data_IF_625388455388
#
_entry.id   IF_625388455388
#
_cell.length_a   1.000
_cell.length_b   1.000
_cell.length_c   1.000
_cell.angle_alpha   90.00
_cell.angle_beta   90.00
_cell.angle_gamma   90.00
#
_symmetry.space_group_name_H-M   'P 1'
#
loop_
_entity.id
_entity.type
_entity.pdbx_description
1 polymer ?
#
# COMPACT_ATOMS: atom_id res chain seq x y z
N UNK A 1 -6.74 -0.09 22.50
CA UNK A 1 -5.10 -0.72 22.13
C UNK A 1 -5.35 -0.93 20.45
N UNK A 2 -6.03 -1.29 19.86
CA UNK A 2 -6.22 -1.01 18.46
C UNK A 2 -5.91 0.03 17.90
N UNK A 3 -6.49 1.25 18.05
CA UNK A 3 -6.10 2.69 17.38
C UNK A 3 -4.61 2.95 17.58
N UNK A 4 -4.07 2.81 18.65
CA UNK A 4 -3.05 3.20 18.64
C UNK A 4 -2.23 2.20 17.88
N UNK A 5 -2.36 0.92 17.69
CA UNK A 5 -1.33 0.31 16.64
C UNK A 5 -1.92 0.98 15.82
N UNK A 6 -3.19 1.23 15.28
CA UNK A 6 -3.44 1.33 13.63
C UNK A 6 -3.15 2.80 13.37
N UNK A 7 -2.85 3.74 14.31
CA UNK A 7 -2.47 4.87 14.22
C UNK A 7 -1.26 5.46 14.24
N UNK A 8 -0.52 6.09 13.34
CA UNK A 8 0.79 6.94 13.98
C UNK A 8 0.78 7.85 14.26
N UNK A 9 0.30 8.62 15.46
CA UNK A 9 0.73 9.58 16.65
C UNK A 9 1.99 10.12 16.55
N UNK A 10 3.27 10.05 16.11
CA UNK A 10 4.20 10.38 15.49
C UNK A 10 4.45 11.43 14.92
N UNK A 11 3.52 11.86 13.93
CA UNK A 11 3.68 13.57 13.39
C UNK A 11 4.31 12.83 12.16
N UNK A 12 4.34 14.13 11.14
CA UNK A 12 5.57 13.74 10.03
C UNK A 12 6.50 13.08 9.87
N UNK A 13 7.43 13.30 9.03
CA UNK A 13 8.70 12.33 9.35
C UNK A 13 9.94 13.97 9.42
N UNK A 14 10.65 13.90 10.57
CA UNK A 14 11.68 14.67 10.61
C UNK A 14 12.39 14.40 9.70
N UNK A 15 13.39 15.76 9.37
CA UNK A 15 14.37 15.61 8.28
C UNK A 15 15.27 14.41 8.11
N UNK A 16 16.20 14.56 9.82
CA UNK A 16 16.73 13.29 9.73
C UNK A 16 16.53 11.77 9.79
N UNK A 17 14.97 11.70 9.80
CA UNK A 17 14.23 10.57 8.99
C UNK A 17 14.29 10.44 7.62
N UNK A 18 14.04 11.22 7.36
CA UNK A 18 14.04 11.19 5.15
C UNK A 18 15.48 11.60 5.06
N UNK A 19 16.41 11.79 5.90
CA UNK A 19 17.54 11.94 5.30
C UNK A 19 18.62 10.46 5.25
N UNK A 20 18.23 10.04 6.41
CA UNK A 20 18.36 8.39 6.89
C UNK A 20 17.80 7.51 6.00
N UNK A 21 16.65 7.06 5.66
CA UNK A 21 16.29 6.64 4.84
C UNK A 21 16.41 6.95 3.01
N UNK A 22 16.68 8.33 2.86
CA UNK A 22 17.23 8.31 1.65
C UNK A 22 18.51 8.12 0.82
N UNK A 23 19.39 7.94 2.27
CA UNK A 23 20.55 7.44 2.13
C UNK A 23 20.78 5.63 1.97
N UNK A 24 19.58 5.19 2.40
CA UNK A 24 19.82 3.79 2.67
C UNK A 24 19.09 3.53 1.24
N UNK A 25 18.16 4.10 0.87
CA UNK A 25 17.98 3.99 -0.88
C UNK A 25 18.60 3.99 -1.76
N UNK A 26 19.88 5.25 -2.01
CA UNK A 26 20.76 5.53 -1.82
C UNK A 26 21.68 3.62 -2.13
N UNK A 27 22.52 3.36 -0.80
CA UNK A 27 23.01 2.38 -0.83
C UNK A 27 22.50 1.00 -1.40
N UNK A 28 20.94 1.03 -1.24
CA UNK A 28 20.38 -0.12 -1.78
C UNK A 28 20.37 -0.27 -3.34
N UNK A 29 20.96 0.67 -3.99
CA UNK A 29 21.28 0.96 -5.69
C UNK A 29 19.73 1.27 -6.52
N UNK A 30 19.04 2.21 -5.55
CA UNK A 30 17.66 2.91 -6.18
C UNK A 30 18.45 3.79 -6.80
N UNK A 31 17.83 4.17 -8.17
CA UNK A 31 18.05 5.17 -9.18
C UNK A 31 17.94 6.19 -8.73
N UNK A 32 18.88 7.38 -9.47
CA UNK A 32 18.12 9.18 -8.61
C UNK A 32 16.53 9.47 -9.22
N UNK A 33 16.40 9.17 -10.20
CA UNK A 33 15.11 9.43 -10.53
C UNK A 33 13.73 9.09 -9.51
N UNK A 34 13.89 7.62 -8.99
CA UNK A 34 13.01 7.26 -7.96
C UNK A 34 13.51 7.35 -6.68
N UNK A 35 14.80 7.95 -6.40
CA UNK A 35 14.78 8.03 -5.25
C UNK A 35 14.35 10.16 -4.77
N UNK A 36 14.50 10.70 -5.82
CA UNK A 36 13.60 11.74 -5.92
C UNK A 36 12.16 12.05 -6.11
N UNK A 37 11.44 10.95 -6.66
CA UNK A 37 10.15 11.36 -6.43
C UNK A 37 9.85 10.55 -5.26
N UNK A 38 10.70 9.36 -4.54
CA UNK A 38 10.55 9.31 -3.17
C UNK A 38 10.63 10.34 -1.86
N UNK A 39 11.91 11.03 -2.24
CA UNK A 39 12.23 12.44 -1.37
C UNK A 39 11.16 13.33 -1.42
N UNK A 40 10.19 13.57 -2.48
CA UNK A 40 9.73 14.60 -2.62
C UNK A 40 8.04 14.60 -1.86
N UNK A 41 7.79 13.11 -2.59
CA UNK A 41 7.04 12.67 -1.65
C UNK A 41 7.29 12.47 0.26
N UNK A 42 8.39 11.94 0.92
CA UNK A 42 8.56 11.94 2.20
C UNK A 42 8.43 13.84 2.72
N UNK A 43 9.14 14.59 1.87
CA UNK A 43 9.05 15.98 2.69
C UNK A 43 7.87 16.44 2.49
N UNK A 44 6.74 16.03 1.84
CA UNK A 44 5.37 16.71 1.82
C UNK A 44 5.13 15.70 2.92
N UNK A 45 5.58 15.28 3.59
CA UNK A 45 4.53 14.26 4.81
C UNK A 45 3.70 15.26 5.72
N UNK A 46 2.31 14.99 6.06
CA UNK A 46 1.62 15.49 6.57
C UNK A 46 1.35 14.53 8.18
N UNK A 47 1.93 13.61 8.03
CA UNK A 47 2.15 12.57 9.70
C UNK A 47 0.95 11.76 9.36
N UNK A 48 -0.31 12.04 7.76
CA UNK A 48 -1.76 10.94 7.73
C UNK A 48 -1.16 9.52 7.51
N UNK A 49 -1.95 8.95 7.64
CA UNK A 49 -1.95 7.46 6.89
C UNK A 49 -2.62 8.21 4.92
N UNK A 50 -1.91 7.12 4.50
CA UNK A 50 -2.27 7.26 2.88
C UNK A 50 -2.38 5.71 2.49
N UNK A 51 -3.12 5.92 0.63
CA UNK A 51 -3.58 4.38 0.41
C UNK A 51 -2.41 4.86 -1.19
N UNK A 52 -2.00 3.76 -1.71
CA UNK A 52 -1.52 3.48 -2.82
C UNK A 52 -2.08 2.90 -3.55
N UNK A 53 -2.87 3.71 -4.49
CA UNK A 53 -3.22 3.25 -5.51
C UNK A 53 -2.65 2.47 -6.53
N UNK A 54 -3.10 1.63 -6.87
CA UNK A 54 -2.26 0.87 -7.84
C UNK A 54 -2.68 0.24 -9.04
N UNK A 55 -2.34 0.29 -10.22
CA UNK A 55 -2.83 -0.49 -11.42
C UNK A 55 -1.75 -1.25 -11.74
N UNK A 56 -2.12 -2.47 -12.44
CA UNK A 56 -0.91 -3.58 -13.06
C UNK A 56 -1.71 -3.66 -14.01
N UNK A 57 -0.94 -3.42 -15.04
CA UNK A 57 -0.70 -5.01 -16.37
C UNK A 57 0.08 -5.67 -16.29
N UNK A 58 -0.03 -7.09 -16.54
CA UNK A 58 0.78 -8.00 -16.27
C UNK A 58 1.38 -8.32 -17.73
N UNK A 59 2.61 -9.06 -17.13
CA UNK A 59 2.90 -9.50 -18.65
C UNK A 59 3.33 -10.79 -19.18
N UNK A 60 2.18 -10.83 -20.23
CA UNK A 60 2.33 -12.22 -20.74
C UNK A 60 3.01 -13.10 -21.22
N UNK A 61 4.57 -12.45 -21.18
CA UNK A 61 5.47 -13.24 -21.85
C UNK A 61 6.99 -13.04 -20.63
N UNK A 62 6.47 -13.43 -19.63
CA UNK A 62 7.73 -12.07 -18.24
C UNK A 62 8.89 -13.13 -18.64
N UNK A 63 9.89 -12.22 -18.19
CA UNK A 63 11.35 -13.15 -18.72
C UNK A 63 11.60 -13.91 -17.48
N UNK A 64 12.48 -14.69 -17.34
CA UNK A 64 12.73 -16.05 -16.57
C UNK A 64 13.71 -15.37 -15.58
N UNK A 65 12.94 -15.84 -14.14
CA UNK A 65 13.14 -14.99 -12.89
C UNK A 65 14.14 -16.25 -11.88
N UNK A 66 14.95 -15.57 -11.26
CA UNK A 66 15.52 -17.08 -10.03
C UNK A 66 14.52 -17.92 -9.31
N UNK A 67 14.38 -19.12 -9.47
CA UNK A 67 13.93 -20.40 -8.57
C UNK A 67 12.38 -20.04 -9.28
N UNK A 68 12.60 -19.84 -10.34
CA UNK A 68 11.22 -20.33 -11.27
C UNK A 68 11.22 -21.04 -12.65
N UNK A 69 12.19 -21.38 -12.80
CA UNK A 69 12.78 -21.96 -13.94
C UNK A 69 12.21 -21.40 -15.32
N UNK A 70 12.22 -22.13 -16.66
CA UNK A 70 12.21 -21.54 -17.74
C UNK A 70 10.74 -20.87 -17.81
N UNK A 71 10.13 -20.87 -16.59
CA UNK A 71 8.21 -20.75 -17.40
C UNK A 71 7.75 -20.28 -16.23
N UNK A 72 8.42 -19.15 -15.13
CA UNK A 72 7.90 -18.56 -14.22
C UNK A 72 6.11 -17.97 -14.95
N UNK A 73 5.07 -17.75 -14.41
CA UNK A 73 4.16 -16.59 -14.58
C UNK A 73 4.70 -15.60 -13.96
N UNK A 74 3.42 -14.32 -14.59
CA UNK A 74 3.64 -12.82 -14.32
C UNK A 74 3.34 -13.30 -12.59
N UNK A 75 2.19 -13.81 -12.40
CA UNK A 75 0.93 -14.06 -11.37
C UNK A 75 2.16 -14.53 -10.25
N UNK A 76 2.97 -15.91 -10.45
CA UNK A 76 4.18 -16.24 -9.68
C UNK A 76 4.97 -15.03 -9.18
N UNK A 77 5.28 -14.00 -9.83
CA UNK A 77 6.19 -13.49 -9.92
C UNK A 77 5.87 -12.34 -8.71
N UNK A 78 4.66 -12.47 -8.96
CA UNK A 78 3.34 -11.10 -8.08
C UNK A 78 3.67 -11.47 -7.12
N UNK A 79 2.87 -12.91 -6.95
CA UNK A 79 2.74 -13.54 -5.48
C UNK A 79 3.86 -13.72 -4.94
N UNK A 80 5.52 -14.44 -5.57
CA UNK A 80 6.01 -14.53 -4.50
C UNK A 80 6.66 -12.88 -3.98
N UNK A 81 6.85 -11.63 -4.78
CA UNK A 81 7.36 -10.26 -4.08
C UNK A 81 6.17 -10.12 -3.10
N UNK A 82 5.19 -10.20 -3.55
CA UNK A 82 3.77 -9.94 -2.10
C UNK A 82 3.83 -11.13 -1.25
N UNK A 83 4.38 -12.25 -1.20
CA UNK A 83 4.39 -12.51 -0.17
C UNK A 83 5.51 -11.82 1.07
N UNK A 84 6.43 -11.30 0.72
CA UNK A 84 7.52 -10.37 1.07
C UNK A 84 7.03 -9.22 1.59
N UNK A 85 6.04 -8.57 0.92
CA UNK A 85 5.35 -7.30 1.39
C UNK A 85 4.56 -7.62 2.07
N UNK A 86 3.41 -9.07 2.02
CA UNK A 86 2.56 -9.04 3.22
C UNK A 86 3.06 -8.90 4.90
N UNK A 87 4.21 -9.49 4.93
CA UNK A 87 4.67 -9.30 6.24
C UNK A 87 4.96 -8.32 6.70
N UNK A 88 5.85 -7.46 5.23
CA UNK A 88 6.55 -6.14 6.24
C UNK A 88 5.55 -4.97 6.45
N UNK A 89 4.25 -5.49 5.83
CA UNK A 89 2.97 -3.95 5.74
C UNK A 89 2.29 -4.72 7.08
N UNK A 90 1.99 -5.75 7.43
CA UNK A 90 1.00 -6.07 8.31
C UNK A 90 2.21 -6.02 9.83
N UNK A 91 3.27 -6.26 9.74
CA UNK A 91 4.44 -5.71 10.67
C UNK A 91 4.43 -3.87 11.23
N UNK A 92 3.65 -3.42 10.44
CA UNK A 92 3.40 -1.76 10.30
C UNK A 92 2.38 -1.22 10.20
N UNK A 93 1.11 -2.13 10.76
CA UNK A 93 -0.41 -1.57 10.58
C UNK A 93 -0.60 -1.34 9.21
N UNK A 94 -0.18 -1.60 8.23
CA UNK A 94 -0.25 -1.32 6.83
C UNK A 94 -0.68 -2.78 5.65
N UNK A 95 -1.61 -2.71 5.27
CA UNK A 95 -2.01 -3.73 4.64
C UNK A 95 -2.77 -3.44 3.10
N UNK A 96 -3.52 -4.34 2.26
CA UNK A 96 -4.07 -4.06 1.48
C UNK A 96 -5.86 -4.04 1.76
N UNK A 97 -6.32 -2.58 1.07
CA UNK A 97 -7.82 -2.95 1.72
C UNK A 97 -8.84 -3.35 0.24
N UNK A 98 -8.25 -2.84 -1.27
CA UNK A 98 -9.15 -3.74 -1.94
C UNK A 98 -7.89 -4.27 -2.92
N UNK A 99 -8.48 -5.63 -3.13
CA UNK A 99 -7.93 -6.00 -4.81
C UNK A 99 -8.53 -6.13 -5.97
N UNK A 100 -8.65 -6.26 -6.88
CA UNK A 100 -10.05 -6.50 -7.94
C UNK A 100 -9.36 -6.79 -9.27
N UNK A 101 -9.76 -7.95 -10.04
CA UNK A 101 -9.79 -7.76 -11.38
C UNK A 101 -9.89 -7.11 -12.38
N UNK A 102 -9.84 -6.26 -13.12
CA UNK A 102 -10.45 -5.55 -14.10
C UNK A 102 -11.06 -6.40 -15.19
N UNK A 103 -12.11 -5.73 -15.14
CA UNK A 103 -13.30 -6.23 -15.94
C UNK A 103 -13.57 -6.09 -17.87
N UNK A 104 -12.86 -5.11 -17.94
CA UNK A 104 -12.98 -4.22 -19.24
C UNK A 104 -12.01 -3.16 -19.39
N UNK A 105 -12.35 -2.56 -20.85
CA UNK A 105 -11.43 -1.40 -20.75
C UNK A 105 -11.68 0.27 -19.84
N UNK A 106 -10.79 0.78 -19.54
CA UNK A 106 -10.43 2.04 -19.13
C UNK A 106 -12.39 2.69 -19.97
N UNK A 107 -13.16 3.42 -19.32
CA UNK A 107 -14.22 3.62 -19.82
C UNK A 107 -14.18 5.11 -20.39
N UNK A 108 -13.11 6.03 -19.72
CA UNK A 108 -12.81 7.79 -20.01
C UNK A 108 -11.26 7.49 -19.88
N UNK A 109 -10.65 7.74 -20.65
CA UNK A 109 -8.95 8.29 -20.43
C UNK A 109 -9.05 9.46 -21.77
N UNK A 110 -8.46 10.84 -20.95
CA UNK A 110 -7.98 11.82 -21.63
C UNK A 110 -6.51 12.41 -21.40
N UNK A 111 -5.80 12.73 -22.07
CA UNK A 111 -4.59 12.74 -22.10
C UNK A 111 -3.19 12.29 -21.93
N UNK A 112 -3.46 11.25 -21.57
CA UNK A 112 -2.68 9.41 -21.59
C UNK A 112 -2.78 8.98 -22.27
N UNK A 113 -1.75 8.12 -23.34
CA UNK A 113 -1.75 7.19 -23.74
C UNK A 113 -1.49 5.69 -23.45
N UNK A 114 -1.82 4.35 -23.76
CA UNK A 114 -1.42 3.40 -23.19
C UNK A 114 -1.93 2.96 -22.17
N UNK A 115 -2.97 3.73 -21.70
CA UNK A 115 -3.69 3.26 -20.29
C UNK A 115 -5.03 2.58 -20.04
N UNK A 116 -5.64 2.29 -21.71
CA UNK A 116 -6.97 2.10 -22.04
C UNK A 116 -7.35 0.15 -21.26
N UNK A 117 -6.02 -0.37 -20.86
CA UNK A 117 -5.59 -1.86 -20.56
C UNK A 117 -5.34 -2.36 -19.42
N UNK A 118 -5.89 -2.87 -18.28
CA UNK A 118 -5.39 -3.34 -16.87
C UNK A 118 -5.87 -4.16 -16.82
N UNK A 119 -5.20 -5.08 -15.91
CA UNK A 119 -5.48 -6.45 -15.44
C UNK A 119 -6.15 -6.65 -14.34
N UNK A 120 -5.22 -5.69 -13.11
CA UNK A 120 -5.67 -5.91 -11.68
C UNK A 120 -5.52 -4.02 -11.13
N UNK A 121 -6.67 -3.58 -9.93
CA UNK A 121 -6.41 -2.69 -9.62
C UNK A 121 -6.06 -2.93 -8.16
N UNK A 122 -5.11 -2.42 -7.57
CA UNK A 122 -4.81 -2.27 -5.94
C UNK A 122 -4.86 -1.94 -5.07
N UNK A 123 -5.44 -1.04 -3.71
CA UNK A 123 -5.16 -0.01 -2.90
C UNK A 123 -4.47 -0.90 -1.71
N UNK A 124 -3.50 -0.44 -1.41
CA UNK A 124 -2.57 -0.40 -0.28
C UNK A 124 -2.52 0.75 0.70
N UNK A 125 -3.27 0.13 2.02
CA UNK A 125 -3.04 1.46 2.97
C UNK A 125 -2.02 0.80 3.78
N UNK A 126 -1.12 2.76 3.72
CA UNK A 126 -0.05 2.53 4.54
C UNK A 126 -0.09 3.57 5.90
N UNK A 127 -0.06 3.36 7.50
CA UNK A 127 -0.01 3.86 8.71
C UNK A 127 0.38 5.16 8.53
N UNK A 128 1.50 5.34 7.73
CA UNK A 128 2.12 6.57 7.75
C UNK A 128 3.65 6.27 6.50
N UNK A 129 3.85 7.32 6.10
CA UNK A 129 5.10 7.69 5.15
C UNK A 129 6.51 6.83 6.05
N UNK A 130 6.34 6.98 7.37
CA UNK A 130 7.36 6.73 8.26
C UNK A 130 7.47 5.20 7.87
N UNK A 131 6.25 4.50 7.84
CA UNK A 131 5.77 3.22 7.83
C UNK A 131 6.50 2.58 6.32
N UNK A 132 5.67 3.76 4.88
CA UNK A 132 6.25 3.06 4.07
C UNK A 132 7.51 3.14 3.82
N UNK A 133 8.01 3.92 4.17
CA UNK A 133 9.83 4.11 4.36
C UNK A 133 10.71 3.16 5.07
N UNK A 134 10.07 2.53 6.30
CA UNK A 134 10.43 1.08 6.68
C UNK A 134 10.05 0.08 5.85
N UNK A 135 9.48 0.19 4.90
CA UNK A 135 8.78 -0.97 3.94
C UNK A 135 10.32 -0.92 2.70
N UNK A 136 10.15 0.04 2.35
CA UNK A 136 10.94 0.35 1.48
C UNK A 136 12.72 0.79 1.64
N UNK A 137 12.83 0.64 2.89
CA UNK A 137 14.15 0.90 2.93
C UNK A 137 14.80 -1.02 3.53
N UNK A 138 13.75 -1.98 3.48
CA UNK A 138 13.94 -3.12 4.28
C UNK A 138 15.22 -3.88 3.25
N UNK A 139 16.31 -4.93 3.85
CA UNK A 139 17.00 -5.14 3.01
C UNK A 139 17.19 -5.70 1.85
N UNK A 140 16.02 -6.93 1.99
CA UNK A 140 14.79 -7.87 1.01
C UNK A 140 14.26 -7.27 0.06
N UNK A 141 13.88 -5.63 0.47
CA UNK A 141 12.83 -5.36 -0.72
C UNK A 141 13.74 -5.27 -2.20
N UNK A 142 14.27 -4.60 -2.07
CA UNK A 142 15.16 -4.38 -3.63
C UNK A 142 15.37 -5.84 -4.59
N UNK A 143 15.76 -6.70 -3.44
CA UNK A 143 15.86 -8.44 -4.54
C UNK A 143 14.77 -9.05 -4.65
N UNK A 144 13.42 -8.37 -3.71
CA UNK A 144 11.88 -8.99 -4.43
C UNK A 144 11.53 -7.92 -5.75
N UNK A 145 11.47 -6.44 -5.62
CA UNK A 145 11.71 -5.87 -6.14
C UNK A 145 11.67 -6.14 -7.94
N UNK A 146 12.56 -6.60 -8.27
CA UNK A 146 12.48 -7.00 -9.66
C UNK A 146 11.81 -8.15 -10.54
N UNK A 147 11.30 -9.32 -8.86
CA UNK A 147 10.21 -9.83 -9.16
C UNK A 147 8.97 -8.92 -10.03
N UNK A 148 8.40 -7.96 -8.52
CA UNK A 148 7.36 -7.03 -9.12
C UNK A 148 7.58 -6.48 -10.77
N UNK A 149 8.94 -6.19 -11.48
CA UNK A 149 9.13 -5.38 -12.27
C UNK A 149 8.98 -6.42 -13.59
N UNK A 150 9.29 -7.89 -13.27
CA UNK A 150 9.56 -8.86 -14.23
C UNK A 150 7.99 -9.27 -14.98
N UNK A 151 7.11 -9.21 -13.77
CA UNK A 151 5.72 -9.45 -13.46
C UNK A 151 5.33 -8.58 -14.89
N UNK A 152 5.02 -7.19 -15.10
CA UNK A 152 4.84 -6.24 -15.15
C UNK A 152 4.93 -5.57 -16.34
N UNK A 153 4.37 -5.09 -17.60
CA UNK A 153 4.40 -4.42 -18.88
C UNK A 153 4.21 -3.25 -18.42
N UNK A 154 3.12 -2.93 -17.61
CA UNK A 154 3.40 -1.14 -17.01
C UNK A 154 2.56 -1.15 -15.56
N UNK A 155 2.95 -0.18 -14.99
CA UNK A 155 2.11 -0.37 -13.41
C UNK A 155 2.05 1.30 -13.45
N UNK A 156 1.07 1.83 -12.53
CA UNK A 156 0.85 3.09 -12.28
C UNK A 156 0.88 3.17 -10.96
N UNK A 157 1.50 3.96 -9.48
CA UNK A 157 1.13 3.67 -8.72
C UNK A 157 1.39 5.39 -7.84
N UNK A 158 0.70 5.38 -7.58
CA UNK A 158 0.54 6.78 -6.71
C UNK A 158 -0.22 6.97 -5.47
N UNK A 159 0.11 7.93 -4.42
CA UNK A 159 -0.59 7.64 -3.30
C UNK A 159 -1.31 9.10 -2.99
N UNK A 160 -2.35 8.71 -2.40
CA UNK A 160 -3.90 9.49 -2.09
C UNK A 160 -4.01 9.61 -0.05
N UNK A 161 -3.93 10.77 -0.11
CA UNK A 161 -4.62 10.87 1.23
C UNK A 161 -6.21 10.79 1.20
N UNK A 162 -6.53 9.95 2.49
CA UNK A 162 -8.20 9.70 2.19
C UNK A 162 -8.92 10.89 2.87
N UNK A 163 -9.79 11.26 2.45
CA UNK A 163 -10.59 12.58 2.53
C UNK A 163 -11.75 12.19 3.30
N UNK A 164 -12.34 10.48 2.66
CA UNK A 164 -13.43 9.95 3.40
C UNK A 164 -13.25 8.62 2.98
N UNK A 165 -13.22 7.51 3.88
CA UNK A 165 -12.84 6.03 3.98
C UNK A 165 -13.81 5.76 4.79
N UNK A 166 -14.83 4.96 4.32
CA UNK A 166 -15.94 4.42 5.30
C UNK A 166 -15.34 2.92 5.72
N UNK A 167 -14.92 2.46 4.62
CA UNK A 167 -14.61 0.76 5.14
C UNK A 167 -13.13 0.89 5.89
N UNK A 168 -12.86 2.05 7.19
CA UNK A 168 -11.50 2.19 7.71
C UNK A 168 -11.74 1.23 9.02
N UNK A 169 -11.65 0.51 9.49
CA UNK A 169 -12.09 -0.56 10.54
C UNK A 169 -11.92 0.36 11.78
N UNK A 170 -11.40 2.11 12.15
CA UNK A 170 -12.15 2.51 13.42
C UNK A 170 -13.17 2.98 13.12
N UNK A 171 -13.64 3.47 12.25
CA UNK A 171 -15.22 3.50 11.87
C UNK A 171 -16.26 2.42 12.20
N UNK A 172 -15.96 1.56 11.75
CA UNK A 172 -16.72 0.14 12.26
C UNK A 172 -16.25 -0.23 13.53
N UNK A 173 -15.32 -0.03 14.42
CA UNK A 173 -15.21 -0.40 15.40
C UNK A 173 -16.02 0.61 16.42
N UNK A 174 -15.68 1.62 16.51
CA UNK A 174 -16.41 2.80 16.53
C UNK A 174 -18.36 2.33 16.90
N UNK A 175 -18.61 2.02 15.41
CA UNK A 175 -20.13 1.88 15.01
C UNK A 175 -20.08 0.86 15.78
N UNK A 176 -19.25 -0.34 16.20
CA UNK A 176 -20.05 -1.53 16.47
C UNK A 176 -19.85 -1.26 18.44
N UNK A 177 -19.32 -0.26 18.45
CA UNK A 177 -19.08 -0.06 19.99
C UNK A 177 -20.57 0.80 20.36
N UNK A 178 -20.77 1.72 19.45
CA UNK A 178 -21.86 2.51 19.52
C UNK A 178 -23.82 1.59 19.43
N UNK A 179 -22.90 0.84 19.07
CA UNK A 179 -24.43 -0.42 18.84
C UNK A 179 -24.52 -1.03 20.34
N UNK A 180 -23.13 -1.18 20.65
CA UNK A 180 -23.46 -2.41 21.72
C UNK A 180 -23.69 -1.76 23.11
N UNK A 181 -22.99 -0.52 23.35
CA UNK A 181 -23.64 0.52 23.97
C UNK A 181 -24.99 1.11 23.73
N UNK A 182 -25.68 0.75 22.90
CA UNK A 182 -27.30 0.99 22.92
C UNK A 182 -27.77 -0.37 22.97
N UNK A 183 -27.56 -1.31 22.56
CA UNK A 183 -28.21 -2.62 23.05
C UNK A 183 -27.97 -2.26 24.87
N UNK A 184 -26.91 -2.21 25.41
CA UNK A 184 -27.25 -2.22 26.82
C UNK A 184 -27.75 -1.56 27.38
N UNK A 185 -27.96 -0.64 27.13
CA UNK A 185 -28.66 0.80 27.39
C UNK A 185 -30.14 -0.08 27.76
N UNK A 186 -30.73 -0.46 26.13
CA UNK A 186 -31.96 -1.00 26.42
C UNK A 186 -32.29 -1.92 27.01
N UNK A 187 -31.21 -3.29 27.35
CA UNK A 187 -31.47 -4.05 28.28
C UNK A 187 -31.50 -3.72 29.80
N UNK A 188 -30.48 -2.59 29.87
CA UNK A 188 -30.63 -2.30 31.44
C UNK A 188 -31.86 -1.57 31.81
N UNK A 189 -31.83 -0.44 31.02
CA UNK A 189 -32.88 0.61 31.75
C UNK A 189 -33.96 0.82 30.85
N UNK A 190 -34.56 -0.31 29.52
CA UNK A 190 -35.43 0.14 28.66
C UNK A 190 -37.07 -0.64 29.37
N UNK A 191 -36.43 -1.54 30.70
CA UNK A 191 -37.72 -2.07 31.17
C UNK A 191 -38.65 -1.01 32.18
N UNK A 192 -37.70 0.17 32.12
CA UNK A 192 -38.05 1.44 33.41
C UNK A 192 -39.11 2.53 32.66
N UNK A 193 -39.66 2.25 31.38
CA UNK A 193 -40.41 3.33 30.69
C UNK A 193 -41.58 2.39 30.24
#
# INVERSE_FOLDING_TARGET
>A
LFTFWYTDFKGPLTEEEINRGLEQLKTQGWNLGEASKVEQFLRADSGRQFIMVNSIDLNEAPPSMPGFGDAGSAEQYLDHYMEHMYVQLFKRASHPIFFGNVVGRALDVEGIEGVDEWNTAGLIRYRSRRSFLAVLTHPDMRKRHQYKIAAMTKTIAYPVEPTINLGDPRVLLAMLMGLAAAILDILLFGRRR
#
